data_IF_073247544253
#
_entry.id   IF_073247544253
#
_cell.length_a   1.000
_cell.length_b   1.000
_cell.length_c   1.000
_cell.angle_alpha   90.00
_cell.angle_beta   90.00
_cell.angle_gamma   90.00
#
_symmetry.space_group_name_H-M   'P 1'
#
loop_
_entity.id
_entity.type
_entity.pdbx_description
1 polymer ?
#
# COMPACT_ATOMS: atom_id res chain seq x y z
N UNK A 1 8.50 6.10 11.02
CA UNK A 1 7.51 7.21 11.35
C UNK A 1 8.01 7.36 12.87
N UNK A 2 7.83 8.70 12.96
CA UNK A 2 7.80 9.00 14.51
C UNK A 2 6.67 9.58 14.61
N UNK A 3 6.16 9.30 16.22
CA UNK A 3 4.59 9.82 16.48
C UNK A 3 4.90 11.21 17.29
N UNK A 4 4.23 12.56 17.30
CA UNK A 4 4.26 13.74 17.93
C UNK A 4 3.66 13.40 18.77
N UNK A 5 3.61 14.23 19.89
CA UNK A 5 3.03 14.24 21.30
C UNK A 5 1.60 14.47 20.85
N UNK A 6 0.73 14.77 20.19
CA UNK A 6 -0.49 15.04 20.34
C UNK A 6 -1.15 13.65 20.08
N UNK A 7 -0.25 13.34 18.58
CA UNK A 7 -0.71 12.32 18.20
C UNK A 7 -0.70 10.65 19.28
N UNK A 8 0.29 10.75 19.91
CA UNK A 8 0.32 10.07 21.43
C UNK A 8 -0.66 10.23 22.23
N UNK A 9 -1.18 11.67 22.15
CA UNK A 9 -2.45 11.41 23.53
C UNK A 9 -3.63 11.00 22.46
N UNK A 10 -4.02 11.54 21.31
CA UNK A 10 -4.71 10.54 20.97
C UNK A 10 -4.53 8.82 20.76
N UNK A 11 -3.57 8.44 20.34
CA UNK A 11 -3.91 7.23 21.17
C UNK A 11 -3.62 6.80 22.17
N UNK A 12 -3.34 7.29 23.38
CA UNK A 12 -3.55 6.83 24.63
C UNK A 12 -4.59 7.12 25.25
N UNK A 13 -5.21 8.57 24.60
CA UNK A 13 -6.67 8.03 24.89
C UNK A 13 -7.69 6.86 23.88
N UNK A 14 -7.41 6.85 22.99
CA UNK A 14 -7.90 5.58 21.84
C UNK A 14 -7.74 4.18 22.59
N UNK A 15 -6.61 3.97 23.23
CA UNK A 15 -6.45 2.97 24.01
C UNK A 15 -7.03 2.79 25.02
N UNK A 16 -7.28 3.75 26.12
CA UNK A 16 -7.66 4.20 27.14
C UNK A 16 -9.76 3.32 27.13
N UNK A 17 -9.97 4.36 25.95
CA UNK A 17 -11.48 4.02 25.46
C UNK A 17 -11.32 2.21 25.27
N UNK A 18 -11.01 1.51 24.71
CA UNK A 18 -10.46 0.20 24.32
C UNK A 18 -10.76 -0.59 25.51
N UNK A 19 -9.72 -0.52 26.58
CA UNK A 19 -9.52 -0.94 27.47
C UNK A 19 -10.94 -0.70 28.58
N UNK A 20 -11.63 0.56 28.71
CA UNK A 20 -13.00 0.99 29.68
C UNK A 20 -13.62 1.81 28.68
N UNK A 21 -14.25 0.70 28.30
CA UNK A 21 -15.91 0.87 27.07
C UNK A 21 -16.52 2.32 27.83
N UNK A 22 -16.35 2.92 27.25
CA UNK A 22 -17.09 4.20 27.50
C UNK A 22 -17.66 5.07 26.36
N UNK A 23 -19.09 5.61 26.39
CA UNK A 23 -19.11 6.77 25.38
C UNK A 23 -18.80 7.70 24.99
N UNK A 24 -17.69 7.55 24.05
CA UNK A 24 -16.54 8.64 23.28
C UNK A 24 -17.26 9.33 22.93
N UNK A 25 -16.64 11.04 22.86
CA UNK A 25 -17.09 12.44 22.77
C UNK A 25 -16.76 12.34 20.89
N UNK A 26 -17.88 12.88 20.40
CA UNK A 26 -17.41 13.07 19.06
C UNK A 26 -16.07 13.00 17.77
N UNK A 27 -15.96 14.23 19.05
CA UNK A 27 -14.14 14.72 18.94
C UNK A 27 -13.24 13.62 19.26
N UNK A 28 -13.51 12.87 20.49
CA UNK A 28 -12.53 11.61 19.93
C UNK A 28 -12.39 10.55 19.01
N UNK A 29 -13.54 10.55 18.78
CA UNK A 29 -13.74 10.11 17.57
C UNK A 29 -13.04 10.28 16.06
N UNK A 30 -13.51 11.45 15.88
CA UNK A 30 -13.01 12.22 14.51
C UNK A 30 -11.26 12.64 14.37
N UNK A 31 -10.87 12.31 16.11
CA UNK A 31 -9.07 12.76 15.79
C UNK A 31 -8.46 11.55 15.92
N UNK A 32 -9.49 9.72 16.68
CA UNK A 32 -8.99 8.26 16.43
C UNK A 32 -9.18 8.23 14.91
N UNK A 33 -9.88 8.93 13.83
CA UNK A 33 -10.20 8.55 12.38
C UNK A 33 -9.20 9.30 11.75
N UNK A 34 -8.79 10.82 11.96
CA UNK A 34 -7.71 11.33 11.56
C UNK A 34 -6.47 11.04 11.97
N UNK A 35 -6.02 10.58 12.96
CA UNK A 35 -4.55 9.66 13.18
C UNK A 35 -4.79 8.37 12.29
N UNK A 36 -5.62 7.63 12.27
CA UNK A 36 -5.68 6.15 11.53
C UNK A 36 -5.46 6.66 9.72
N UNK A 37 -6.20 7.92 9.21
CA UNK A 37 -6.05 8.16 7.65
C UNK A 37 -4.28 8.62 7.50
N UNK A 38 -3.60 9.19 8.57
CA UNK A 38 -2.26 9.61 8.91
C UNK A 38 -1.05 8.50 8.65
N UNK A 39 -1.86 7.25 9.52
CA UNK A 39 -0.84 6.07 9.71
C UNK A 39 -0.97 5.40 8.19
N UNK A 40 -2.02 5.49 7.79
CA UNK A 40 -2.85 4.68 6.13
C UNK A 40 -1.98 5.22 5.76
N UNK A 41 -1.48 6.49 5.34
CA UNK A 41 -0.82 7.10 4.78
C UNK A 41 0.79 6.86 4.70
N UNK A 42 1.30 7.17 6.14
CA UNK A 42 2.36 6.82 6.42
C UNK A 42 2.53 5.62 5.83
N UNK A 43 1.83 4.30 6.14
CA UNK A 43 2.26 2.80 5.92
C UNK A 43 2.50 3.05 4.11
N UNK A 44 1.20 3.68 3.54
CA UNK A 44 1.53 3.57 1.92
C UNK A 44 2.42 4.31 1.85
N UNK A 45 2.98 5.46 1.78
CA UNK A 45 4.40 6.36 1.82
C UNK A 45 6.02 5.53 2.13
N UNK A 46 5.56 4.48 2.98
CA UNK A 46 6.59 3.30 3.25
C UNK A 46 6.57 2.32 2.51
N UNK A 47 5.31 1.67 1.96
CA UNK A 47 5.54 0.99 1.10
C UNK A 47 5.96 1.67 -0.48
N UNK A 48 5.73 2.66 -0.75
CA UNK A 48 6.59 3.10 -2.35
C UNK A 48 7.68 3.24 -1.75
N UNK A 49 8.34 3.88 -0.75
CA UNK A 49 10.05 4.47 -0.48
C UNK A 49 10.22 2.64 -0.15
N UNK A 50 9.99 1.97 0.33
CA UNK A 50 10.79 0.21 -0.15
C UNK A 50 10.97 -0.50 -1.61
N UNK A 51 9.42 0.01 -2.28
CA UNK A 51 9.31 -0.34 -3.38
C UNK A 51 10.64 0.35 -3.89
N UNK A 52 10.99 1.22 -4.50
CA UNK A 52 11.82 2.39 -4.64
C UNK A 52 12.97 1.46 -4.40
N UNK A 53 13.55 1.51 -3.41
CA UNK A 53 14.63 1.11 -2.41
C UNK A 53 14.79 -0.35 -2.75
N UNK A 54 13.97 -1.46 -3.53
CA UNK A 54 14.42 -2.80 -4.16
C UNK A 54 14.23 -2.39 -5.62
N UNK A 55 13.98 -1.64 -5.86
CA UNK A 55 14.56 -1.57 -7.54
C UNK A 55 15.80 -0.64 -7.69
N UNK A 56 16.07 -0.13 -6.60
CA UNK A 56 17.45 0.78 -6.74
C UNK A 56 18.61 -0.41 -6.42
N UNK A 57 18.29 -1.85 -5.06
CA UNK A 57 18.82 -2.51 -5.13
C UNK A 57 19.12 -3.75 -6.59
N UNK A 58 18.57 -3.94 -7.16
CA UNK A 58 18.22 -4.80 -8.25
C UNK A 58 18.58 -3.93 -9.41
N UNK A 59 19.00 -2.88 -9.77
CA UNK A 59 19.58 -2.01 -10.67
C UNK A 59 21.69 -1.92 -9.81
N UNK A 60 21.49 -1.85 -8.56
CA UNK A 60 22.82 -2.01 -8.31
C UNK A 60 23.59 -3.49 -8.41
N UNK A 61 22.85 -4.42 -8.34
CA UNK A 61 23.03 -5.85 -8.47
C UNK A 61 23.35 -5.95 -9.91
N UNK A 62 22.83 -5.74 -10.40
CA UNK A 62 22.51 -5.67 -12.39
C UNK A 62 24.32 -5.21 -13.06
N UNK A 63 24.77 -4.07 -12.24
CA UNK A 63 25.59 -3.33 -12.19
C UNK A 63 27.01 -3.78 -11.69
N UNK A 64 26.95 -4.89 -10.74
CA UNK A 64 27.99 -6.12 -10.42
C UNK A 64 29.24 -6.57 -11.37
N UNK A 65 30.38 -6.61 -11.11
CA UNK A 65 31.03 -6.01 -9.54
C UNK A 65 31.61 -4.61 -9.42
N UNK A 66 31.49 -3.74 -10.51
CA UNK A 66 31.53 -1.94 -10.26
C UNK A 66 30.88 -1.44 -9.43
N UNK A 67 29.66 -1.63 -9.40
CA UNK A 67 28.71 -0.99 -8.01
C UNK A 67 28.93 -1.46 -6.19
N UNK A 68 29.69 -2.67 -6.14
CA UNK A 68 29.90 -3.46 -5.08
C UNK A 68 29.76 -2.76 -3.83
N UNK A 69 30.19 -1.54 -3.63
CA UNK A 69 30.45 -0.63 -2.58
C UNK A 69 29.14 -0.24 -2.16
N UNK A 70 27.81 0.44 -3.33
CA UNK A 70 26.88 1.17 -3.27
C UNK A 70 25.65 -0.20 -3.15
N UNK A 71 25.85 -1.10 -3.42
CA UNK A 71 25.23 -2.34 -3.46
C UNK A 71 25.12 -3.20 -2.10
N UNK A 72 26.22 -2.69 -1.19
CA UNK A 72 26.26 -3.37 0.33
C UNK A 72 25.48 -2.50 1.17
N UNK A 73 26.02 -0.81 1.07
CA UNK A 73 25.99 -0.04 1.83
C UNK A 73 24.28 0.16 1.21
N UNK A 74 23.43 -0.17 0.32
CA UNK A 74 22.48 0.11 0.17
C UNK A 74 21.52 -1.43 0.77
N UNK A 75 22.11 -2.61 0.54
CA UNK A 75 21.84 -3.66 1.14
C UNK A 75 21.09 -3.55 2.53
N UNK A 76 22.48 -3.02 3.13
CA UNK A 76 22.14 -2.49 4.92
C UNK A 76 21.45 -1.99 5.13
N UNK A 77 21.10 -0.76 4.47
CA UNK A 77 19.64 0.23 4.88
C UNK A 77 18.43 -0.72 4.56
N UNK A 78 18.58 -1.53 2.96
CA UNK A 78 17.48 -2.33 3.17
C UNK A 78 16.84 -2.92 4.32
N UNK A 79 18.15 -3.43 4.59
CA UNK A 79 17.58 -4.55 6.17
C UNK A 79 17.24 -4.07 7.05
N UNK A 80 18.14 -2.71 7.44
CA UNK A 80 17.11 -1.92 8.48
C UNK A 80 16.13 -1.32 8.35
N UNK A 81 15.62 -1.58 6.97
CA UNK A 81 14.37 -0.95 6.64
C UNK A 81 13.05 -1.94 6.86
N UNK A 82 13.56 -3.13 6.92
CA UNK A 82 12.62 -4.80 7.11
C UNK A 82 12.83 -5.36 5.74
N UNK A 83 13.49 -5.32 4.90
CA UNK A 83 13.56 -6.15 3.15
C UNK A 83 14.48 -7.15 4.06
N UNK A 84 13.50 -8.37 2.93
CA UNK A 84 14.22 -9.46 3.04
C UNK A 84 14.61 -10.21 1.39
N UNK A 85 16.03 -10.56 1.49
CA UNK A 85 16.85 -10.95 1.16
C UNK A 85 16.61 -11.70 -0.35
N UNK A 86 16.60 -11.55 -1.45
CA UNK A 86 15.88 -12.33 -2.34
C UNK A 86 17.41 -13.61 -2.50
N UNK A 87 16.99 -15.01 -3.20
CA UNK A 87 18.44 -15.56 -3.53
C UNK A 87 19.28 -14.87 -4.48
N UNK A 88 19.16 -14.25 -5.32
CA UNK A 88 19.77 -13.42 -6.65
C UNK A 88 20.58 -12.57 -5.48
N UNK A 89 20.58 -11.87 -4.10
CA UNK A 89 21.25 -11.45 -2.90
C UNK A 89 22.13 -11.84 -2.46
N UNK A 90 22.13 -12.82 -2.11
CA UNK A 90 22.43 -14.41 -1.75
C UNK A 90 23.89 -14.83 -2.59
N UNK A 91 22.94 -14.64 -4.15
CA UNK A 91 24.08 -14.80 -4.99
C UNK A 91 25.00 -13.68 -5.04
N UNK A 92 24.65 -12.39 -5.15
CA UNK A 92 25.55 -11.86 -5.88
C UNK A 92 26.67 -11.38 -4.19
N UNK A 93 26.06 -12.03 -2.69
CA UNK A 93 27.35 -11.59 -1.88
C UNK A 93 27.74 -12.46 -1.90
N UNK A 94 27.85 -13.73 -2.57
CA UNK A 94 28.54 -15.39 -2.01
C UNK A 94 29.38 -14.78 -3.22
N UNK A 95 29.19 -14.27 -4.80
CA UNK A 95 30.44 -13.59 -5.59
C UNK A 95 31.33 -12.83 -5.22
N UNK A 96 30.73 -11.88 -3.97
CA UNK A 96 31.51 -10.70 -3.31
C UNK A 96 32.46 -11.18 -2.00
N UNK A 97 32.61 -12.58 -1.91
CA UNK A 97 33.07 -13.03 -0.77
C UNK A 97 34.38 -12.46 -0.44
N UNK A 98 35.09 -12.14 -1.54
CA UNK A 98 36.67 -11.96 -0.90
C UNK A 98 36.24 -10.41 -0.17
N UNK A 99 35.37 -9.59 -0.11
CA UNK A 99 35.36 -8.10 0.66
C UNK A 99 34.57 -8.88 2.05
N UNK A 100 35.48 -8.45 3.10
CA UNK A 100 34.53 -9.03 4.57
C UNK A 100 33.27 -8.30 4.64
N UNK A 101 33.30 -7.06 4.08
CA UNK A 101 31.12 -6.73 4.68
C UNK A 101 30.63 -7.77 4.11
N UNK A 102 31.23 -8.04 2.38
CA UNK A 102 30.03 -8.65 1.95
C UNK A 102 29.86 -10.18 2.77
N UNK A 103 30.94 -10.61 3.23
CA UNK A 103 30.87 -11.99 4.48
C UNK A 103 30.00 -11.64 5.30
N UNK A 104 30.01 -10.81 6.01
CA UNK A 104 29.10 -10.63 7.42
C UNK A 104 28.01 -10.30 6.53
N UNK A 105 27.37 -9.60 5.55
CA UNK A 105 26.09 -9.30 5.45
C UNK A 105 25.62 -10.35 5.05
N UNK A 106 26.45 -11.54 4.38
CA UNK A 106 26.11 -12.75 4.29
C UNK A 106 25.79 -13.87 4.74
N UNK A 107 26.00 -13.75 6.19
CA UNK A 107 25.98 -14.37 7.14
C UNK A 107 24.84 -14.43 8.12
N UNK A 108 24.40 -12.96 8.03
CA UNK A 108 23.21 -12.18 8.36
C UNK A 108 22.02 -12.29 7.80
N UNK A 109 22.12 -12.26 6.41
CA UNK A 109 21.35 -12.83 5.37
C UNK A 109 20.62 -14.02 5.37
N UNK A 110 21.57 -14.86 5.77
CA UNK A 110 21.31 -16.39 5.28
C UNK A 110 20.50 -16.33 6.91
N UNK A 111 20.70 -16.02 8.16
CA UNK A 111 19.68 -16.23 9.44
C UNK A 111 18.83 -15.56 9.13
N UNK A 112 18.43 -14.69 8.36
CA UNK A 112 17.35 -13.89 8.20
C UNK A 112 16.17 -14.71 6.75
N UNK A 113 16.96 -15.39 6.09
CA UNK A 113 16.13 -16.33 5.54
C UNK A 113 15.59 -17.47 5.70
N UNK A 114 16.19 -18.03 6.61
CA UNK A 114 15.76 -19.03 7.82
C UNK A 114 15.11 -18.97 8.57
N UNK A 115 14.75 -17.59 9.30
CA UNK A 115 13.95 -17.43 10.31
C UNK A 115 12.73 -17.07 9.37
N UNK A 116 12.62 -16.67 7.85
CA UNK A 116 11.32 -16.43 6.93
C UNK A 116 10.70 -17.79 6.68
N UNK A 117 11.76 -18.85 6.01
CA UNK A 117 11.50 -19.69 5.86
C UNK A 117 10.43 -20.68 6.78
N UNK A 118 11.09 -20.69 8.21
CA UNK A 118 11.02 -20.86 9.31
C UNK A 118 9.42 -20.86 9.62
N UNK A 119 8.98 -19.27 9.75
CA UNK A 119 7.94 -18.53 9.76
C UNK A 119 7.11 -19.26 8.64
N UNK A 120 6.88 -19.27 7.65
CA UNK A 120 6.33 -19.82 6.37
C UNK A 120 6.15 -20.85 6.70
N UNK A 121 7.03 -22.12 7.09
CA UNK A 121 6.68 -23.49 7.34
C UNK A 121 5.48 -23.57 8.87
N UNK A 122 6.09 -22.69 9.86
CA UNK A 122 4.85 -22.63 10.68
C UNK A 122 3.47 -21.90 10.93
N UNK A 123 3.33 -20.79 9.68
CA UNK A 123 2.00 -20.53 9.28
C UNK A 123 1.68 -21.62 8.60
N UNK A 124 2.08 -22.22 7.55
CA UNK A 124 1.24 -23.27 6.75
C UNK A 124 0.81 -24.40 7.39
N UNK A 125 1.49 -24.48 8.55
CA UNK A 125 1.11 -25.80 9.56
C UNK A 125 -0.02 -24.98 10.15
N UNK A 126 -0.10 -23.87 10.56
CA UNK A 126 -1.19 -23.59 11.33
C UNK A 126 -2.77 -23.11 10.09
N UNK A 127 -2.28 -22.50 9.32
CA UNK A 127 -3.40 -22.47 8.07
C UNK A 127 -4.26 -24.11 7.59
N UNK A 128 -3.06 -25.09 7.70
CA UNK A 128 -3.77 -26.27 7.02
C UNK A 128 -4.70 -26.73 7.95
N UNK A 129 -5.35 -26.29 9.48
CA UNK A 129 -5.95 -26.83 10.44
C UNK A 129 -7.10 -26.45 10.86
N UNK A 130 -7.68 -25.12 9.84
CA UNK A 130 -9.09 -24.66 10.07
C UNK A 130 -9.29 -24.51 8.66
N UNK A 131 -10.58 -25.45 7.83
CA UNK A 131 -11.47 -24.96 7.25
C UNK A 131 -12.11 -23.87 8.38
N UNK A 132 -12.01 -22.57 7.69
CA UNK A 132 -13.17 -22.00 8.58
C UNK A 132 -14.43 -21.90 8.55
N UNK A 133 -15.13 -22.20 9.49
CA UNK A 133 -16.46 -22.65 9.73
C UNK A 133 -17.21 -20.88 9.91
N UNK A 134 -18.02 -20.46 9.35
CA UNK A 134 -18.26 -19.08 9.65
C UNK A 134 -18.48 -18.69 11.12
N UNK A 135 -17.76 -18.29 11.96
CA UNK A 135 -18.25 -17.60 13.48
C UNK A 135 -19.10 -16.38 13.36
N UNK A 136 -20.34 -16.62 13.03
CA UNK A 136 -21.24 -15.76 12.99
C UNK A 136 -21.09 -15.58 14.88
N UNK A 137 -20.88 -14.08 14.80
CA UNK A 137 -20.79 -13.54 16.30
C UNK A 137 -22.35 -13.61 16.90
N UNK A 138 -22.59 -14.59 18.12
CA UNK A 138 -24.16 -14.65 18.45
C UNK A 138 -24.94 -13.13 18.96
N UNK A 139 -25.70 -12.81 17.91
CA UNK A 139 -26.35 -11.75 17.59
C UNK A 139 -27.86 -12.53 18.26
N UNK A 140 -27.54 -12.01 20.04
CA UNK A 140 -28.61 -12.53 20.81
C UNK A 140 -30.16 -11.25 20.70
N UNK A 141 -30.89 -11.98 19.82
CA UNK A 141 -31.92 -11.74 19.53
C UNK A 141 -33.12 -12.84 18.93
N UNK A 142 -33.30 -13.74 19.95
CA UNK A 142 -34.19 -14.73 19.61
C UNK A 142 -35.85 -14.34 19.21
N UNK A 143 -36.37 -13.86 17.96
CA UNK A 143 -37.79 -13.53 18.11
C UNK A 143 -38.71 -14.81 18.35
N UNK A 144 -39.21 -15.01 19.33
CA UNK A 144 -40.26 -15.82 19.56
C UNK A 144 -41.49 -15.22 18.96
N UNK A 145 -41.62 -16.07 17.26
CA UNK A 145 -42.81 -16.39 16.88
C UNK A 145 -43.92 -16.52 17.48
N UNK A 146 -45.01 -15.89 17.77
CA UNK A 146 -45.74 -16.12 18.11
C UNK A 146 -47.09 -17.07 17.64
N UNK A 147 -47.33 -17.94 17.96
CA UNK A 147 -48.55 -19.03 17.29
C UNK A 147 -49.47 -18.75 17.24
N UNK A 148 -50.10 -18.46 16.29
CA UNK A 148 -51.35 -17.85 15.37
C UNK A 148 -52.16 -19.07 15.97
N UNK A 149 -53.39 -18.97 16.28
CA UNK A 149 -54.51 -19.71 17.10
C UNK A 149 -55.93 -19.04 16.64
N UNK A 150 -56.60 -19.86 15.50
CA UNK A 150 -58.21 -19.82 15.76
C UNK A 150 -58.77 -19.50 16.65
N UNK A 151 -60.12 -18.85 16.37
CA UNK A 151 -61.50 -18.95 17.12
C UNK A 151 -62.59 -18.67 16.05
N UNK A 152 -63.31 -19.42 15.83
CA UNK A 152 -64.70 -19.33 15.28
C UNK A 152 -65.86 -19.48 16.48
N UNK A 153 -66.06 -18.02 16.56
CA UNK A 153 -67.52 -18.38 17.35
C UNK A 153 -68.58 -17.15 16.91
N UNK A 154 -69.93 -16.90 16.62
CA UNK A 154 -70.14 -16.48 15.92
C UNK A 154 -71.10 -15.28 16.88
N UNK A 155 -71.67 -13.89 16.06
CA UNK A 155 -72.81 -13.29 16.11
C UNK A 155 -72.89 -12.36 15.25
N UNK A 156 -74.09 -11.87 14.70
CA UNK A 156 -74.77 -11.09 13.95
C UNK A 156 -73.77 -9.11 13.75
N UNK A 157 -74.56 -9.26 11.92
CA UNK A 157 -74.23 -7.97 11.76
C UNK A 157 -74.14 -7.15 10.48
N UNK A 158 -74.89 -8.03 9.86
CA UNK A 158 -75.55 -6.75 8.61
C UNK A 158 -74.72 -6.35 7.42
N UNK A 159 -74.59 -7.08 6.43
CA UNK A 159 -74.76 -6.36 4.86
C UNK A 159 -73.08 -6.21 4.61
N UNK A 160 -73.13 -5.98 3.06
CA UNK A 160 -73.65 -6.93 1.69
C UNK A 160 -72.64 -6.55 0.78
N UNK A 161 -73.10 -6.76 -0.52
CA UNK A 161 -72.05 -6.23 -2.14
C UNK A 161 -71.26 -7.11 -2.49
N UNK A 162 -71.20 -8.07 -3.27
CA UNK A 162 -71.30 -8.82 -4.85
C UNK A 162 -69.65 -8.80 -5.33
N UNK A 163 -69.28 -9.98 -5.75
CA UNK A 163 -69.50 -10.63 -7.01
C UNK A 163 -67.84 -9.99 -7.62
N UNK A 164 -67.08 -10.27 -8.39
CA UNK A 164 -66.88 -11.80 -8.63
C UNK A 164 -65.70 -11.68 -9.98
N UNK A 165 -64.61 -12.76 -10.08
CA UNK A 165 -63.90 -13.05 -11.42
C UNK A 165 -64.62 -13.40 -12.75
N UNK A 166 -64.39 -14.02 -13.64
CA UNK A 166 -62.82 -13.65 -14.15
C UNK A 166 -63.07 -13.87 -15.61
N UNK A 167 -61.58 -14.12 -16.13
CA UNK A 167 -61.29 -15.22 -17.65
C UNK A 167 -60.29 -14.45 -18.05
N UNK A 168 -59.36 -15.68 -18.62
CA UNK A 168 -58.28 -15.57 -19.48
C UNK A 168 -58.64 -15.14 -21.00
N UNK A 169 -58.02 -14.71 -21.82
CA UNK A 169 -57.82 -15.18 -23.37
C UNK A 169 -56.37 -15.05 -24.00
N UNK A 170 -56.30 -15.51 -25.34
CA UNK A 170 -55.34 -16.22 -25.83
C UNK A 170 -54.41 -15.15 -26.98
N UNK A 171 -53.49 -15.39 -27.13
CA UNK A 171 -52.33 -15.47 -28.26
C UNK A 171 -52.21 -14.21 -29.11
N UNK A 172 -51.25 -13.73 -29.51
CA UNK A 172 -50.40 -13.73 -31.46
C UNK A 172 -48.91 -12.91 -30.79
N UNK A 173 -48.31 -13.94 -31.76
CA UNK A 173 -47.24 -13.19 -32.24
C UNK A 173 -47.16 -12.22 -34.01
N UNK A 174 -46.54 -11.37 -34.30
CA UNK A 174 -46.04 -11.31 -35.59
C UNK A 174 -44.48 -11.10 -36.05
N UNK A 175 -44.01 -11.73 -37.09
CA UNK A 175 -42.80 -11.84 -37.05
C UNK A 175 -42.02 -10.37 -37.72
N UNK A 176 -40.17 -10.67 -37.53
CA UNK A 176 -39.25 -10.04 -38.01
C UNK A 176 -39.43 -8.92 -38.70
N UNK A 177 -38.64 -7.60 -38.39
CA UNK A 177 -37.18 -7.36 -39.20
C UNK A 177 -36.33 -6.89 -38.70
N UNK A 178 -34.93 -7.06 -39.54
CA UNK A 178 -33.84 -6.40 -38.33
C UNK A 178 -33.59 -4.98 -38.48
N UNK A 179 -32.72 -4.13 -37.60
CA UNK A 179 -32.01 -2.99 -37.56
C UNK A 179 -31.17 -3.19 -36.53
N UNK A 180 -29.99 -2.56 -37.88
CA UNK A 180 -28.85 -2.02 -37.71
C UNK A 180 -27.79 -2.17 -36.34
N UNK A 181 -26.50 -2.70 -36.24
CA UNK A 181 -25.73 -2.07 -35.25
C UNK A 181 -25.51 -0.91 -35.26
N UNK A 182 -25.31 -0.12 -34.02
CA UNK A 182 -24.66 1.16 -33.58
C UNK A 182 -23.39 1.80 -34.13
N UNK A 183 -23.48 2.84 -34.91
CA UNK A 183 -22.50 3.28 -35.28
C UNK A 183 -21.35 3.60 -33.97
N UNK A 184 -20.04 3.49 -34.40
CA UNK A 184 -18.87 3.93 -33.34
C UNK A 184 -18.82 5.41 -33.47
N UNK A 185 -18.83 6.24 -31.71
CA UNK A 185 -18.79 7.80 -32.13
C UNK A 185 -17.42 7.86 -32.67
N UNK A 186 -17.09 9.17 -32.79
CA UNK A 186 -16.11 9.60 -33.40
C UNK A 186 -14.98 10.05 -32.08
N UNK A 187 -13.69 10.06 -32.25
CA UNK A 187 -12.94 10.38 -31.34
C UNK A 187 -12.74 11.95 -30.86
N UNK A 188 -12.49 12.27 -29.54
CA UNK A 188 -12.27 13.41 -29.18
C UNK A 188 -11.13 13.87 -29.36
N UNK A 189 -10.65 15.46 -29.86
CA UNK A 189 -9.62 16.09 -29.96
C UNK A 189 -8.86 15.67 -28.98
N UNK A 190 -7.59 15.47 -28.87
CA UNK A 190 -6.61 15.39 -27.67
C UNK A 190 -5.85 16.48 -26.87
N UNK A 191 -6.05 16.80 -26.10
CA UNK A 191 -5.27 18.26 -24.95
C UNK A 191 -4.03 18.63 -25.74
N UNK A 192 -3.52 19.95 -26.37
CA UNK A 192 -2.45 20.42 -26.11
C UNK A 192 -1.74 20.09 -25.76
N UNK A 193 -0.76 20.17 -25.46
CA UNK A 193 0.77 19.97 -25.18
C UNK A 193 1.26 21.71 -24.35
N UNK A 194 0.83 21.97 -23.24
CA UNK A 194 1.47 22.86 -22.80
C UNK A 194 2.91 23.02 -22.94
N UNK A 195 2.74 24.42 -23.84
CA UNK A 195 4.23 25.11 -24.21
C UNK A 195 5.06 25.35 -23.13
N UNK A 196 6.45 25.03 -22.73
CA UNK A 196 7.35 25.57 -21.69
C UNK A 196 7.84 26.96 -21.94
N UNK A 197 7.27 27.73 -21.25
CA UNK A 197 7.39 29.54 -21.51
C UNK A 197 8.18 29.92 -20.55
N UNK A 198 9.27 28.94 -19.85
CA UNK A 198 10.73 29.43 -19.10
C UNK A 198 12.11 28.72 -19.80
N UNK A 199 12.65 29.68 -19.95
CA UNK A 199 13.69 29.21 -20.63
C UNK A 199 15.08 28.75 -19.60
N UNK A 200 15.25 27.29 -19.46
CA UNK A 200 16.33 26.55 -18.71
C UNK A 200 17.90 27.17 -18.75
N UNK A 201 18.01 27.32 -17.95
CA UNK A 201 18.99 28.37 -17.70
C UNK A 201 20.39 27.57 -17.92
N UNK A 202 21.16 28.16 -18.43
CA UNK A 202 22.35 27.55 -19.63
C UNK A 202 23.31 27.26 -18.32
N UNK A 203 24.07 25.95 -18.65
CA UNK A 203 25.57 25.87 -17.26
C UNK A 203 26.11 26.89 -16.69
N UNK A 204 26.33 27.83 -18.19
CA UNK A 204 27.42 29.03 -17.62
C UNK A 204 26.48 29.94 -17.09
N UNK A 205 25.34 30.02 -16.54
CA UNK A 205 24.78 31.07 -15.55
C UNK A 205 24.19 30.80 -14.11
N UNK A 206 24.20 29.25 -14.03
CA UNK A 206 24.40 28.83 -12.56
C UNK A 206 25.29 28.39 -11.91
N UNK A 207 26.60 28.71 -12.74
CA UNK A 207 27.91 27.76 -12.27
C UNK A 207 28.95 29.06 -12.44
N UNK A 208 29.34 30.34 -12.06
CA UNK A 208 30.34 30.97 -11.91
C UNK A 208 31.48 30.83 -12.35
N UNK A 209 32.26 30.83 -13.58
CA UNK A 209 33.10 30.53 -13.70
C UNK A 209 34.33 31.33 -12.54
N UNK A 210 35.49 30.24 -11.81
CA UNK A 210 36.83 31.33 -11.53
C UNK A 210 37.48 31.41 -12.29
N UNK A 211 37.56 32.50 -12.67
CA UNK A 211 39.01 33.57 -12.97
C UNK A 211 40.31 32.65 -12.80
N UNK A 212 41.15 31.95 -13.62
CA UNK A 212 42.16 31.83 -13.39
C UNK A 212 42.89 33.00 -12.70
N UNK A 213 43.87 32.69 -11.76
CA UNK A 213 44.47 33.54 -10.80
C UNK A 213 45.96 33.81 -11.74
N UNK A 214 46.55 34.77 -11.93
CA UNK A 214 47.67 34.88 -13.07
C UNK A 214 48.90 34.12 -12.14
N UNK A 215 49.97 33.97 -12.73
CA UNK A 215 51.24 33.62 -11.50
C UNK A 215 52.30 34.43 -10.95
N UNK A 216 52.34 34.22 -9.91
CA UNK A 216 53.52 35.30 -9.17
C UNK A 216 54.58 35.63 -9.75
N UNK A 217 54.67 37.12 -10.04
CA UNK A 217 55.92 37.58 -10.45
C UNK A 217 57.60 37.49 -10.13
N UNK A 218 57.75 36.55 -9.26
CA UNK A 218 58.85 36.43 -8.82
C UNK A 218 59.54 35.26 -8.73
N UNK A 219 60.18 34.61 -9.27
CA UNK A 219 60.77 33.28 -8.97
C UNK A 219 61.83 33.32 -8.04
N UNK A 220 61.97 32.73 -6.79
CA UNK A 220 62.76 32.45 -5.57
C UNK A 220 64.42 32.06 -6.16
N UNK A 221 65.26 33.34 -6.31
CA UNK A 221 66.79 32.76 -6.28
C UNK A 221 67.42 31.92 -5.41
N UNK A 222 68.03 30.22 -6.34
CA UNK A 222 68.72 29.93 -5.71
C UNK A 222 70.31 30.16 -5.52
N UNK A 223 70.05 30.31 -3.81
CA UNK A 223 71.32 30.29 -3.11
C UNK A 223 72.22 29.16 -3.12
N UNK A 224 73.30 29.14 -4.05
CA UNK A 224 74.32 28.20 -3.97
C UNK A 224 75.05 28.53 -2.75
N UNK A 225 74.58 27.15 -1.80
CA UNK A 225 76.04 26.88 -0.68
C UNK A 225 76.90 25.70 -1.49
N UNK A 226 78.37 25.86 -1.39
CA UNK A 226 79.16 25.31 -1.84
C UNK A 226 79.36 23.87 -0.84
#
# INVERSE_FOLDING_TARGET
MAFGAEELRVLRRALALALHPAPASAEDIKDCHRLAESLDEAVREGARLRAFLVADLARYRAALPGTAAGYLTLLEEALGAGYRPEPDDLAALRALRGNPVAAALLTRCQVLAERDVRARLAGATGSRRTPAAPAVPASRTRLLALPGGLSTGACAGSSAVVQAGPARLDAKEPQREPRRDPATPPAKPAPAAPKPSRPIPTPGEVFPRRKPTPPPTNPPQQLAAG
#
